data_IF_909479472999
#
_entry.id   IF_909479472999
#
_cell.length_a   1.000
_cell.length_b   1.000
_cell.length_c   1.000
_cell.angle_alpha   90.00
_cell.angle_beta   90.00
_cell.angle_gamma   90.00
#
_symmetry.space_group_name_H-M   'P 1'
#
loop_
_entity.id
_entity.type
_entity.pdbx_description
1 polymer ?
#
# COMPACT_ATOMS: atom_id res chain seq x y z
N UNK A 1 -12.19 30.01 -10.91
CA UNK A 1 -12.98 29.31 -9.99
C UNK A 1 -13.92 28.96 -10.81
N UNK A 2 -14.35 27.34 -10.69
CA UNK A 2 -15.19 26.99 -11.15
C UNK A 2 -16.91 26.26 -10.61
N UNK A 3 -16.79 27.15 -9.32
CA UNK A 3 -18.15 26.92 -8.65
C UNK A 3 -19.72 27.28 -9.71
N UNK A 4 -19.81 27.77 -10.47
CA UNK A 4 -21.11 27.83 -10.91
C UNK A 4 -21.26 27.08 -12.27
N UNK A 5 -19.86 26.14 -13.06
CA UNK A 5 -20.15 25.70 -13.98
C UNK A 5 -19.93 24.31 -13.58
N UNK A 6 -18.96 23.90 -12.20
CA UNK A 6 -18.58 22.41 -12.08
C UNK A 6 -19.75 21.80 -12.49
N UNK A 7 -19.11 20.86 -13.36
CA UNK A 7 -20.08 19.94 -13.46
C UNK A 7 -20.73 18.79 -12.68
N UNK A 8 -22.53 18.69 -12.96
CA UNK A 8 -22.95 17.91 -11.70
C UNK A 8 -22.72 16.43 -12.09
N UNK A 9 -22.51 15.94 -12.66
CA UNK A 9 -21.72 14.58 -12.64
C UNK A 9 -20.52 14.53 -11.87
N UNK A 10 -19.84 15.42 -11.56
CA UNK A 10 -18.28 15.10 -10.76
C UNK A 10 -18.66 15.63 -9.89
N UNK A 11 -19.09 16.09 -9.39
CA UNK A 11 -19.72 16.94 -7.77
C UNK A 11 -20.39 15.46 -7.41
N UNK A 12 -21.15 14.65 -7.44
CA UNK A 12 -21.62 13.33 -7.36
C UNK A 12 -20.50 12.24 -7.04
N UNK A 13 -19.44 12.22 -8.01
CA UNK A 13 -18.63 11.27 -8.46
C UNK A 13 -17.22 11.65 -7.44
N UNK A 14 -17.51 12.92 -6.98
CA UNK A 14 -16.80 13.33 -6.15
C UNK A 14 -17.41 13.06 -3.99
N UNK A 15 -18.80 12.88 -4.26
CA UNK A 15 -19.14 12.97 -2.94
C UNK A 15 -18.89 11.30 -2.55
N UNK A 16 -19.30 10.18 -3.85
CA UNK A 16 -18.85 8.71 -3.83
C UNK A 16 -17.83 8.38 -3.80
N UNK A 17 -16.84 9.21 -3.80
CA UNK A 17 -15.85 9.07 -3.52
C UNK A 17 -14.77 9.94 -2.20
N UNK A 18 -15.46 10.56 -1.41
CA UNK A 18 -15.05 11.41 -0.21
C UNK A 18 -14.63 10.28 0.78
N UNK A 19 -15.67 9.32 0.86
CA UNK A 19 -15.15 7.99 1.97
C UNK A 19 -13.87 7.36 1.47
N UNK A 20 -13.95 6.91 0.60
CA UNK A 20 -12.28 6.53 0.34
C UNK A 20 -11.50 7.17 0.38
N UNK A 21 -11.30 8.63 0.16
CA UNK A 21 -10.55 9.76 -0.04
C UNK A 21 -10.49 9.80 1.77
N UNK A 22 -11.25 9.83 2.64
CA UNK A 22 -10.90 9.83 3.82
C UNK A 22 -9.72 8.48 4.22
N UNK A 23 -9.76 7.43 3.52
CA UNK A 23 -8.79 6.45 4.37
C UNK A 23 -8.17 6.68 3.39
N UNK A 24 -7.40 7.31 2.48
CA UNK A 24 -6.19 7.81 2.05
C UNK A 24 -5.63 8.78 2.83
N UNK A 25 -6.37 9.28 3.61
CA UNK A 25 -5.71 10.75 4.34
C UNK A 25 -5.30 9.76 5.98
N UNK A 26 -6.02 9.06 6.20
CA UNK A 26 -5.89 8.39 7.42
C UNK A 26 -4.71 7.51 7.24
N UNK A 27 -4.48 7.13 6.13
CA UNK A 27 -3.54 6.48 5.45
C UNK A 27 -1.86 7.56 5.75
N UNK A 28 -2.16 8.24 5.32
CA UNK A 28 -1.29 9.26 5.51
C UNK A 28 -0.95 9.29 6.64
N UNK A 29 -1.37 9.70 7.68
CA UNK A 29 -1.09 10.23 9.07
C UNK A 29 -0.62 8.80 9.72
N UNK A 30 -1.02 7.62 9.11
CA UNK A 30 0.00 6.28 9.84
C UNK A 30 1.07 6.34 9.70
N UNK A 31 1.31 6.17 8.04
CA UNK A 31 2.66 6.23 7.54
C UNK A 31 3.36 7.70 8.28
N UNK A 32 2.95 8.59 7.92
CA UNK A 32 3.92 9.32 9.34
C UNK A 32 4.22 9.11 10.58
N UNK A 33 3.17 8.23 11.25
CA UNK A 33 3.42 8.05 12.68
C UNK A 33 4.36 6.70 12.86
N UNK A 34 4.33 6.09 11.55
CA UNK A 34 5.08 4.68 11.53
C UNK A 34 6.62 4.82 11.02
N UNK A 35 7.14 6.36 10.65
CA UNK A 35 7.98 6.77 10.01
C UNK A 35 8.49 7.51 11.38
N UNK A 36 8.37 7.80 12.24
CA UNK A 36 8.69 8.26 13.30
C UNK A 36 9.65 7.38 14.26
N UNK A 37 8.59 6.07 14.12
CA UNK A 37 9.04 5.34 15.36
C UNK A 37 10.64 4.63 14.65
N UNK A 38 11.31 5.12 13.19
CA UNK A 38 12.87 5.04 13.61
C UNK A 38 13.66 5.65 14.25
N UNK A 39 13.26 6.60 14.79
CA UNK A 39 13.94 7.71 15.46
C UNK A 39 13.88 7.93 17.08
N UNK A 40 13.00 7.07 17.24
CA UNK A 40 12.65 6.52 18.69
C UNK A 40 13.20 5.86 20.10
N UNK A 41 13.56 5.91 20.99
CA UNK A 41 14.14 4.84 21.43
C UNK A 41 13.85 4.25 22.76
N UNK A 42 14.10 2.96 22.98
CA UNK A 42 13.01 2.81 24.57
C UNK A 42 11.57 3.12 24.93
N UNK A 43 11.29 3.22 26.16
CA UNK A 43 9.83 3.25 26.61
C UNK A 43 9.02 4.31 25.41
N UNK A 44 9.33 5.21 24.69
CA UNK A 44 9.29 6.52 24.12
C UNK A 44 8.82 5.71 22.92
N UNK A 45 9.52 4.83 22.24
CA UNK A 45 9.44 4.26 20.81
C UNK A 45 8.18 2.97 21.54
N UNK A 46 8.38 2.17 22.92
CA UNK A 46 7.12 1.20 22.79
C UNK A 46 5.78 1.85 22.82
N UNK A 47 6.22 3.13 23.27
CA UNK A 47 4.43 4.07 23.45
C UNK A 47 4.12 4.73 22.31
N UNK A 48 5.09 4.93 21.21
CA UNK A 48 4.38 5.26 19.90
C UNK A 48 4.27 3.87 19.10
N UNK A 49 4.66 3.17 19.55
CA UNK A 49 4.36 1.81 19.20
C UNK A 49 2.69 1.09 19.37
N UNK A 50 2.43 1.38 20.45
CA UNK A 50 1.11 1.32 21.33
C UNK A 50 0.36 1.87 20.39
N UNK A 51 0.63 3.22 20.18
CA UNK A 51 -0.58 4.49 19.51
C UNK A 51 -0.29 4.15 18.29
N UNK A 52 0.34 3.97 17.25
CA UNK A 52 0.64 3.09 16.09
C UNK A 52 -0.75 2.04 16.02
N UNK A 53 -0.23 1.24 16.52
CA UNK A 53 -1.08 0.10 16.74
C UNK A 53 -2.71 0.01 16.98
N UNK A 54 -2.94 1.31 18.16
CA UNK A 54 -4.32 1.61 18.29
C UNK A 54 -4.82 2.57 16.88
N UNK A 55 -4.20 3.18 16.10
CA UNK A 55 -4.71 4.12 15.35
C UNK A 55 -4.78 2.88 13.95
N UNK A 56 -3.77 2.14 13.71
CA UNK A 56 -4.37 1.35 12.81
C UNK A 56 -5.79 0.31 12.81
N UNK A 57 -5.71 -0.17 14.37
CA UNK A 57 -7.09 -0.21 14.74
C UNK A 57 -8.53 0.34 14.46
N UNK A 58 -8.06 1.46 14.95
CA UNK A 58 -8.88 2.74 14.84
C UNK A 58 -9.67 2.53 13.23
N UNK A 59 -8.76 2.99 12.65
CA UNK A 59 -8.82 2.92 11.00
C UNK A 59 -9.64 2.12 10.46
N UNK A 60 -9.09 0.87 10.62
CA UNK A 60 -9.63 -0.39 10.15
C UNK A 60 -10.69 -0.21 11.16
N UNK A 61 -11.50 0.10 11.89
CA UNK A 61 -12.80 0.04 12.21
C UNK A 61 -13.62 0.83 11.42
N UNK A 62 -12.75 2.12 11.94
CA UNK A 62 -13.91 2.78 10.91
C UNK A 62 -13.90 2.73 9.47
N UNK A 63 -13.12 2.48 8.39
CA UNK A 63 -13.53 2.09 7.28
C UNK A 63 -13.46 0.31 7.12
N UNK A 64 -14.23 -0.80 8.14
CA UNK A 64 -14.24 -1.63 7.74
C UNK A 64 -15.57 -1.89 6.40
N UNK A 65 -16.53 -1.39 6.03
CA UNK A 65 -16.93 -1.09 5.10
C UNK A 65 -16.54 -1.18 3.70
N UNK A 66 -15.38 -0.07 3.83
CA UNK A 66 -14.84 -0.40 2.12
C UNK A 66 -13.44 -1.46 2.25
N UNK A 67 -13.07 -2.12 3.71
CA UNK A 67 -12.12 -3.28 3.55
C UNK A 67 -13.11 -4.29 2.75
N UNK A 68 -14.44 -4.46 3.30
CA UNK A 68 -14.95 -5.53 3.06
C UNK A 68 -15.69 -5.50 2.12
N UNK A 69 -16.00 -4.38 1.30
CA UNK A 69 -16.23 -4.22 -0.25
C UNK A 69 -15.05 -4.68 -1.27
N UNK A 70 -13.59 -4.08 -0.71
CA UNK A 70 -12.81 -4.27 -1.28
C UNK A 70 -12.74 -5.78 -1.25
N UNK A 71 -12.79 -6.61 -0.48
CA UNK A 71 -12.82 -8.13 -0.61
C UNK A 71 -13.41 -8.87 -1.14
N UNK A 72 -14.50 -8.29 -1.60
CA UNK A 72 -15.73 -8.43 -2.46
C UNK A 72 -15.72 -8.17 -3.93
N UNK A 73 -14.76 -7.27 -4.23
CA UNK A 73 -14.84 -7.18 -5.85
C UNK A 73 -14.20 -8.08 -6.58
N UNK A 74 -14.28 -8.10 -7.29
CA UNK A 74 -14.32 -9.32 -8.42
C UNK A 74 -13.41 -9.25 -9.85
N UNK A 75 -13.32 -9.85 -10.29
CA UNK A 75 -11.82 -9.18 -11.87
C UNK A 75 -13.33 -8.86 -12.64
N UNK A 76 -14.53 -9.42 -12.66
CA UNK A 76 -15.41 -9.13 -13.87
C UNK A 76 -16.14 -7.59 -13.53
N UNK A 77 -15.65 -6.93 -12.44
CA UNK A 77 -16.08 -5.67 -12.16
C UNK A 77 -15.13 -4.75 -12.66
N UNK A 78 -15.30 -3.92 -13.76
CA UNK A 78 -14.77 -2.90 -14.30
C UNK A 78 -14.28 -1.72 -13.63
N UNK A 79 -13.43 -1.00 -14.63
CA UNK A 79 -13.06 0.09 -13.75
C UNK A 79 -14.10 0.91 -14.12
N UNK A 80 -14.87 1.16 -15.10
CA UNK A 80 -15.87 2.45 -15.64
C UNK A 80 -16.48 3.18 -14.54
N UNK A 81 -16.28 2.60 -13.60
CA UNK A 81 -16.92 3.88 -11.90
C UNK A 81 -15.54 4.21 -11.43
N UNK A 82 -14.75 4.99 -11.27
CA UNK A 82 -13.97 5.56 -10.51
C UNK A 82 -13.74 5.55 -9.46
N UNK A 83 -14.86 5.34 -8.51
CA UNK A 83 -15.05 4.83 -7.00
C UNK A 83 -14.12 3.61 -7.32
N UNK A 84 -14.63 2.34 -8.33
CA UNK A 84 -13.76 1.08 -8.31
C UNK A 84 -12.53 0.96 -8.02
N UNK A 85 -12.04 1.83 -9.05
CA UNK A 85 -10.07 1.81 -9.26
C UNK A 85 -9.91 2.54 -7.90
N UNK A 86 -10.45 3.47 -7.67
CA UNK A 86 -10.28 4.01 -5.90
C UNK A 86 -10.03 3.22 -4.79
N UNK A 87 -10.94 2.85 -4.69
CA UNK A 87 -11.07 1.58 -3.75
C UNK A 87 -10.39 0.44 -3.62
N UNK A 88 -9.92 -0.04 -5.21
CA UNK A 88 -8.29 -1.11 -5.45
C UNK A 88 -7.12 -0.61 -4.86
N UNK A 89 -7.26 0.79 -5.28
CA UNK A 89 -5.59 1.58 -5.01
C UNK A 89 -5.40 1.60 -3.37
N UNK A 90 -6.70 1.94 -2.98
CA UNK A 90 -6.60 3.32 -1.36
C UNK A 90 -6.64 2.14 -0.36
N UNK A 91 -7.36 0.91 -0.64
CA UNK A 91 -7.14 -0.46 0.11
C UNK A 91 -6.20 -0.66 0.55
N UNK A 92 -4.85 -1.29 -0.78
CA UNK A 92 -4.11 -1.74 -0.68
C UNK A 92 -3.13 -1.07 -0.38
N UNK A 93 -3.16 0.53 -0.11
CA UNK A 93 -2.29 1.49 0.78
C UNK A 93 -2.46 1.11 1.87
N UNK A 94 -3.61 1.33 2.46
CA UNK A 94 -3.94 0.81 3.84
C UNK A 94 -3.00 -0.32 4.45
N UNK A 95 -3.32 -1.54 3.41
CA UNK A 95 -2.42 -2.80 3.66
C UNK A 95 -1.22 -2.81 3.70
N UNK A 96 -0.46 -2.48 2.71
CA UNK A 96 0.85 -1.83 2.92
C UNK A 96 1.47 -0.94 4.24
N UNK A 97 0.63 -0.30 4.70
CA UNK A 97 0.60 -0.24 5.63
C UNK A 97 0.85 -1.05 7.35
N UNK A 98 -0.31 -1.92 6.88
CA UNK A 98 0.23 -2.60 8.01
C UNK A 98 1.28 -3.49 7.79
N UNK A 99 1.66 -4.06 6.71
CA UNK A 99 2.87 -4.82 6.66
C UNK A 99 3.98 -3.86 6.65
N UNK A 100 3.60 -2.72 6.47
CA UNK A 100 4.82 -1.92 6.91
C UNK A 100 5.16 -1.61 8.38
N UNK A 101 4.31 -1.66 9.14
CA UNK A 101 4.17 -1.98 10.78
C UNK A 101 4.60 -2.86 11.05
N UNK A 102 4.13 -4.13 10.65
CA UNK A 102 4.72 -5.26 11.13
C UNK A 102 5.86 -5.56 10.75
N UNK A 103 6.74 -4.99 10.22
CA UNK A 103 7.95 -5.52 9.70
C UNK A 103 8.95 -3.98 10.70
N UNK A 104 8.52 -3.11 10.99
CA UNK A 104 9.55 -2.23 12.06
C UNK A 104 8.64 -2.39 13.24
N UNK A 105 7.49 -2.69 13.37
CA UNK A 105 7.58 -2.74 14.90
C UNK A 105 7.97 -4.05 15.78
N UNK A 106 8.01 -3.78 17.62
CA UNK A 106 8.12 -5.10 18.21
C UNK A 106 6.97 -5.84 18.13
N UNK A 107 5.73 -4.84 18.44
CA UNK A 107 4.82 -5.50 18.32
C UNK A 107 3.80 -6.06 17.40
N UNK A 108 2.74 -6.75 17.59
CA UNK A 108 1.80 -7.48 16.66
C UNK A 108 0.54 -7.16 16.89
N UNK A 109 0.09 -6.94 15.44
CA UNK A 109 -1.18 -6.37 15.15
C UNK A 109 -2.06 -7.14 15.39
N UNK A 110 -3.32 -7.33 16.06
CA UNK A 110 -3.98 -8.83 16.56
C UNK A 110 -4.76 -9.61 15.41
N UNK A 111 -4.73 -10.50 15.36
CA UNK A 111 -5.22 -10.89 14.36
C UNK A 111 -4.30 -10.82 12.63
N UNK A 112 -3.40 -10.18 12.58
CA UNK A 112 -3.14 -10.20 11.44
C UNK A 112 -2.13 -11.31 10.96
N UNK A 113 -2.81 -11.27 9.36
CA UNK A 113 -2.05 -12.88 9.21
C UNK A 113 -1.33 -11.71 7.26
N UNK A 114 -0.02 -11.90 7.89
CA UNK A 114 0.77 -11.47 6.48
C UNK A 114 0.51 -12.09 4.93
N UNK A 115 0.06 -13.43 5.03
CA UNK A 115 0.03 -13.96 3.66
C UNK A 115 -1.33 -13.59 3.23
N UNK A 116 -2.30 -13.53 3.97
CA UNK A 116 -3.84 -13.07 4.04
C UNK A 116 -3.62 -11.39 3.07
N UNK A 117 -3.14 -10.46 3.83
CA UNK A 117 -3.06 -9.26 3.89
C UNK A 117 -1.80 -8.85 2.03
N UNK A 118 -0.78 -10.02 2.07
CA UNK A 118 -0.29 -9.89 0.71
C UNK A 118 -1.43 -10.33 -0.30
N UNK A 119 -2.23 -11.36 -0.02
CA UNK A 119 -3.13 -12.03 -1.01
C UNK A 119 -4.03 -11.10 -1.34
N UNK A 120 -4.58 -10.21 -0.79
CA UNK A 120 -5.74 -9.14 -0.77
C UNK A 120 -4.56 -7.73 -1.74
N UNK A 121 -3.53 -7.47 -1.11
CA UNK A 121 -3.07 -6.58 -2.09
C UNK A 121 -2.69 -6.81 -3.85
N UNK A 122 -1.66 -7.99 -3.81
CA UNK A 122 -2.25 -9.23 -5.18
C UNK A 122 -3.11 -9.22 -5.95
N UNK A 123 -4.22 -9.46 -5.28
CA UNK A 123 -5.71 -9.58 -6.13
C UNK A 123 -6.29 -7.91 -6.31
N UNK A 124 -6.29 -6.91 -5.39
CA UNK A 124 -6.87 -5.70 -5.83
C UNK A 124 -5.96 -5.09 -7.28
N UNK A 125 -4.48 -5.46 -6.73
CA UNK A 125 -3.58 -5.07 -8.07
C UNK A 125 -3.46 -5.63 -9.17
N UNK A 126 -3.91 -7.15 -9.73
CA UNK A 126 -3.79 -8.09 -10.34
C UNK A 126 -5.36 -7.44 -11.04
N UNK A 127 -6.47 -6.89 -10.17
CA UNK A 127 -7.61 -6.50 -10.88
C UNK A 127 -7.42 -5.07 -11.17
N UNK A 128 -6.77 -4.05 -10.89
CA UNK A 128 -6.75 -2.77 -11.54
C UNK A 128 -6.14 -2.73 -12.34
N UNK A 129 -4.94 -3.80 -12.80
CA UNK A 129 -4.13 -3.93 -13.86
C UNK A 129 -4.51 -4.50 -15.43
N UNK A 130 -6.06 -5.28 -14.72
CA UNK A 130 -6.69 -5.74 -16.32
C UNK A 130 -7.30 -4.77 -16.64
N UNK A 131 -8.13 -3.72 -16.25
CA UNK A 131 -8.79 -2.62 -15.90
C UNK A 131 -7.67 -1.53 -16.83
N UNK A 132 -6.36 -1.08 -15.81
CA UNK A 132 -5.85 0.08 -16.26
C UNK A 132 -5.20 -0.08 -16.63
N UNK A 133 -4.06 -1.33 -16.87
CA UNK A 133 -2.86 -1.52 -17.28
C UNK A 133 -2.19 -0.94 -16.78
N UNK A 134 -0.90 -0.09 -17.45
CA UNK A 134 0.56 0.42 -16.65
C UNK A 134 0.09 1.61 -15.54
N UNK A 135 -1.15 2.22 -15.69
CA UNK A 135 -1.45 3.51 -15.06
C UNK A 135 -2.04 3.21 -13.50
N UNK A 136 -2.36 1.77 -13.09
CA UNK A 136 -2.94 1.46 -12.14
C UNK A 136 -2.05 1.14 -11.71
N UNK A 137 -1.22 0.23 -12.17
CA UNK A 137 0.29 0.10 -11.24
C UNK A 137 1.33 1.03 -10.63
N UNK A 138 1.24 2.44 -11.69
CA UNK A 138 1.59 3.58 -11.29
C UNK A 138 1.10 3.90 -9.96
N UNK A 139 -0.28 3.80 -9.88
CA UNK A 139 -0.91 4.03 -8.67
C UNK A 139 -1.20 3.48 -7.45
N UNK A 140 -0.96 2.35 -7.57
CA UNK A 140 -0.06 1.23 -6.27
C UNK A 140 1.16 0.60 -6.18
N UNK A 141 2.21 1.30 -6.95
CA UNK A 141 3.46 1.35 -6.87
C UNK A 141 4.47 1.44 -5.53
N UNK A 142 3.84 1.65 -4.76
CA UNK A 142 4.14 1.82 -3.28
C UNK A 142 3.59 0.56 -2.56
N UNK A 143 2.60 -0.23 -2.34
CA UNK A 143 1.80 -0.84 -1.87
C UNK A 143 2.26 -2.35 -2.46
N UNK A 144 2.27 -2.45 -3.32
CA UNK A 144 3.64 -3.53 -4.15
C UNK A 144 5.26 -3.61 -3.99
N UNK A 145 5.43 -2.77 -3.93
CA UNK A 145 6.94 -2.70 -3.39
C UNK A 145 6.97 -3.01 -2.11
N UNK A 146 6.37 -2.44 -0.94
CA UNK A 146 5.80 -2.87 0.25
C UNK A 146 5.63 -4.26 0.39
N UNK A 147 4.69 -5.01 -0.38
CA UNK A 147 4.19 -6.57 -0.91
C UNK A 147 5.00 -7.48 -0.66
N UNK A 148 6.41 -7.03 -1.99
CA UNK A 148 7.14 -7.95 -2.64
C UNK A 148 8.24 -8.09 -1.64
N UNK A 149 8.28 -6.94 -0.80
CA UNK A 149 9.76 -6.95 0.49
C UNK A 149 9.50 -7.95 1.51
N UNK A 150 7.72 -8.39 1.90
CA UNK A 150 7.55 -8.45 3.15
C UNK A 150 7.23 -10.25 2.86
N UNK A 151 7.06 -10.61 1.20
CA UNK A 151 6.65 -11.84 0.45
C UNK A 151 7.70 -12.72 0.69
N UNK A 152 7.83 -14.16 0.72
CA UNK A 152 8.25 -14.93 0.70
C UNK A 152 8.05 -15.96 -0.72
N UNK A 153 7.00 -15.72 -1.45
CA UNK A 153 6.58 -16.09 -2.68
C UNK A 153 7.02 -15.25 -3.94
N UNK A 154 7.97 -16.48 -4.39
CA UNK A 154 9.07 -15.83 -5.53
C UNK A 154 7.86 -15.57 -6.96
N UNK A 155 6.82 -16.08 -6.60
CA UNK A 155 5.85 -15.91 -7.64
C UNK A 155 5.10 -14.77 -7.64
N UNK A 156 5.14 -14.00 -6.51
CA UNK A 156 4.03 -12.76 -6.11
C UNK A 156 5.64 -11.32 -6.04
N UNK A 157 6.95 -12.12 -5.32
CA UNK A 157 7.90 -11.07 -5.70
C UNK A 157 8.33 -10.60 -7.57
N UNK A 158 8.76 -11.92 -8.36
CA UNK A 158 8.58 -11.82 -9.93
C UNK A 158 7.72 -10.83 -10.43
N UNK A 159 6.17 -11.17 -10.07
CA UNK A 159 5.17 -10.75 -10.49
C UNK A 159 5.39 -8.80 -10.47
N UNK A 160 5.71 -8.37 -9.36
CA UNK A 160 5.79 -7.16 -9.02
C UNK A 160 7.04 -6.24 -9.39
N UNK A 161 8.41 -6.98 -9.48
CA UNK A 161 9.34 -7.19 -10.20
C UNK A 161 9.24 -6.46 -11.48
N UNK A 162 8.47 -7.18 -12.18
CA UNK A 162 8.54 -7.45 -13.85
C UNK A 162 7.36 -5.89 -14.21
N UNK A 163 6.15 -5.63 -13.29
CA UNK A 163 5.57 -4.26 -13.19
C UNK A 163 6.66 -3.19 -12.83
N UNK A 164 6.98 -3.35 -11.79
CA UNK A 164 8.15 -2.06 -11.61
C UNK A 164 9.07 -1.64 -12.75
N UNK A 165 9.51 -2.45 -13.75
CA UNK A 165 10.69 -2.60 -14.62
C UNK A 165 9.61 -1.49 -15.57
N UNK A 166 8.21 -2.14 -16.18
CA UNK A 166 7.31 -1.59 -16.73
C UNK A 166 7.36 0.04 -16.80
N UNK A 167 6.83 -0.04 -15.51
CA UNK A 167 6.84 1.51 -14.87
C UNK A 167 8.05 2.38 -14.66
N UNK A 168 9.01 1.88 -15.00
CA UNK A 168 10.46 2.36 -14.35
C UNK A 168 10.22 4.31 -15.43
N UNK A 169 9.89 3.59 -16.90
CA UNK A 169 9.35 4.83 -17.75
C UNK A 169 8.73 6.06 -17.24
N UNK A 170 8.20 6.18 -16.21
CA UNK A 170 7.36 7.27 -15.91
C UNK A 170 7.70 8.06 -14.47
N UNK A 171 9.05 7.07 -14.16
CA UNK A 171 9.77 8.17 -12.78
C UNK A 171 11.07 7.50 -12.48
N UNK A 172 11.87 7.93 -11.76
CA UNK A 172 13.38 7.97 -11.36
C UNK A 172 12.96 7.15 -10.13
N UNK A 173 12.08 7.44 -9.42
CA UNK A 173 11.40 6.93 -8.44
C UNK A 173 11.38 4.94 -8.56
N UNK A 174 10.42 4.88 -9.37
CA UNK A 174 10.07 4.03 -9.92
C UNK A 174 11.51 2.73 -10.31
N UNK A 175 11.70 3.26 -11.26
CA UNK A 175 13.59 2.99 -11.19
C UNK A 175 13.97 2.37 -10.27
N UNK A 176 14.43 3.43 -9.51
CA UNK A 176 15.09 3.13 -8.17
C UNK A 176 14.37 2.01 -7.29
N UNK A 177 13.01 1.81 -7.34
CA UNK A 177 12.31 0.98 -6.75
C UNK A 177 12.37 -0.52 -7.32
N UNK A 178 12.32 -0.75 -8.75
CA UNK A 178 13.06 -1.86 -9.57
C UNK A 178 14.26 -2.29 -9.44
N UNK A 179 15.35 -1.55 -9.97
CA UNK A 179 16.77 -2.33 -9.09
C UNK A 179 17.01 -2.58 -7.97
N UNK A 180 16.74 -2.14 -6.89
CA UNK A 180 16.71 -2.15 -5.24
C UNK A 180 15.81 -3.62 -5.05
N UNK A 181 14.73 -3.71 -5.50
CA UNK A 181 14.04 -5.00 -5.71
C UNK A 181 14.29 -6.21 -5.63
N UNK A 182 15.02 -5.94 -7.47
CA UNK A 182 16.02 -6.65 -8.04
C UNK A 182 17.14 -7.00 -7.48
N UNK A 183 17.73 -6.22 -6.90
CA UNK A 183 19.10 -6.70 -5.91
C UNK A 183 18.81 -7.81 -4.95
N UNK A 184 17.48 -7.29 -3.72
CA UNK A 184 16.74 -7.79 -2.83
C UNK A 184 16.67 -9.28 -3.20
N UNK A 185 15.73 -9.43 -4.51
CA UNK A 185 15.45 -10.81 -5.02
C UNK A 185 16.20 -11.43 -5.45
N UNK A 186 17.73 -11.28 -5.92
CA UNK A 186 18.83 -11.64 -6.38
C UNK A 186 19.77 -12.18 -5.56
N UNK A 187 19.61 -11.68 -3.63
CA UNK A 187 20.42 -11.67 -2.75
C UNK A 187 19.90 -12.68 -1.96
N UNK A 188 18.28 -12.69 -2.41
CA UNK A 188 18.23 -13.97 -1.19
C UNK A 188 18.67 -15.27 -1.50
N UNK A 189 19.11 -15.63 -0.57
CA UNK A 189 19.81 -17.12 -0.71
C UNK A 189 19.34 -17.68 0.49
N UNK A 190 17.85 -17.53 0.96
CA UNK A 190 16.89 -18.30 2.04
C UNK A 190 15.89 -17.11 2.32
N UNK A 191 14.84 -18.02 3.36
CA UNK A 191 13.80 -16.66 3.82
C UNK A 191 14.09 -15.50 4.36
N UNK A 192 13.45 -14.40 4.19
CA UNK A 192 13.44 -12.98 3.75
C UNK A 192 13.98 -12.63 5.37
N UNK A 193 15.05 -11.99 5.64
CA UNK A 193 15.24 -11.79 6.83
C UNK A 193 14.65 -9.87 6.99
N UNK A 194 14.87 -9.97 8.11
CA UNK A 194 14.17 -8.47 8.65
C UNK A 194 14.16 -7.33 8.24
N UNK A 195 13.57 -6.46 7.44
CA UNK A 195 13.76 -5.42 6.72
C UNK A 195 14.56 -4.38 7.43
N UNK A 196 14.92 -4.68 8.73
CA UNK A 196 15.72 -3.34 9.40
C UNK A 196 17.15 -4.11 9.04
N UNK A 197 17.47 -5.23 8.79
CA UNK A 197 18.82 -5.50 8.10
C UNK A 197 19.15 -4.99 6.55
N UNK A 198 18.05 -4.47 5.71
CA UNK A 198 18.68 -3.48 4.69
C UNK A 198 19.13 -2.14 4.93
N UNK A 199 20.89 -1.93 4.88
CA UNK A 199 21.52 -0.77 5.03
C UNK A 199 20.74 0.30 4.64
N UNK A 200 20.12 -0.14 3.37
CA UNK A 200 19.50 1.12 2.45
C UNK A 200 18.40 1.46 2.65
N UNK A 201 18.19 3.22 2.55
CA UNK A 201 17.04 4.01 2.82
C UNK A 201 16.21 3.79 2.01
N UNK A 202 15.04 2.60 1.72
CA UNK A 202 14.33 1.86 0.63
C UNK A 202 12.86 2.87 0.78
N UNK A 203 12.65 3.60 2.37
CA UNK A 203 12.05 4.62 2.72
C UNK A 203 11.92 5.86 2.19
N UNK A 204 12.91 6.32 1.48
CA UNK A 204 13.57 7.52 0.56
C UNK A 204 13.00 6.73 -0.86
N UNK A 205 12.57 5.78 -1.46
CA UNK A 205 12.55 5.63 -2.80
C UNK A 205 11.53 6.33 -3.38
N UNK A 206 10.01 6.06 -2.28
CA UNK A 206 8.86 6.88 -2.68
C UNK A 206 8.48 7.85 -2.15
N UNK A 207 9.69 8.77 -1.46
CA UNK A 207 9.70 9.82 -0.92
C UNK A 207 9.64 10.75 -2.17
N UNK A 208 8.76 12.31 -1.91
CA UNK A 208 8.74 12.92 -3.28
C UNK A 208 9.60 14.38 -2.42
#
# INVERSE_FOLDING_TARGET
MWADSYPQAELVDDIENQYVYGLLGACGHLRYMISDLGRLHGAERERQEGAVEEAIAQVGHLYNDLLQVAGGLSMATDNSHRLVANIRGIVAYYYAIMLRFHRVSSSHLDGFRVQEVVQCIMDLAAQDYEHGGDESIVRIAWPLFVTALVTDKARHQNWVLSHLGRISRFGKNYDRAYKFLGNIIRGQQGPPGKLSELNEPWEEIFVI
#
